data_IF_127220946394
#
_entry.id   IF_127220946394
#
_cell.length_a   1.000
_cell.length_b   1.000
_cell.length_c   1.000
_cell.angle_alpha   90.00
_cell.angle_beta   90.00
_cell.angle_gamma   90.00
#
_symmetry.space_group_name_H-M   'P 1'
#
loop_
_entity.id
_entity.type
_entity.pdbx_description
1 polymer ?
#
# COMPACT_ATOMS: atom_id res chain seq x y z
N UNK A 1 -8.73 -6.71 -18.69
CA UNK A 1 -9.56 -7.36 -17.51
C UNK A 1 -10.71 -6.56 -17.22
N UNK A 2 -11.44 -7.03 -16.83
CA UNK A 2 -12.86 -6.81 -16.64
C UNK A 2 -13.41 -7.16 -15.00
N UNK A 3 -13.84 -6.30 -14.73
CA UNK A 3 -14.75 -6.15 -13.15
C UNK A 3 -16.02 -6.23 -13.33
N UNK A 4 -16.73 -7.31 -12.30
CA UNK A 4 -18.25 -7.34 -12.38
C UNK A 4 -18.48 -6.70 -10.71
N UNK A 5 -19.65 -5.83 -11.35
CA UNK A 5 -20.02 -5.01 -10.21
C UNK A 5 -21.61 -5.83 -9.66
N UNK A 6 -21.54 -6.24 -8.30
CA UNK A 6 -22.22 -7.08 -8.24
C UNK A 6 -23.98 -6.02 -7.41
N UNK A 7 -23.02 -5.57 -6.41
CA UNK A 7 -24.00 -4.60 -5.54
C UNK A 7 -23.13 -3.03 -5.43
N UNK A 8 -23.84 -1.76 -5.41
CA UNK A 8 -23.02 -0.22 -5.24
C UNK A 8 -24.30 0.59 -4.65
N UNK A 9 -23.35 0.96 -3.53
CA UNK A 9 -24.61 2.17 -3.27
C UNK A 9 -23.22 3.52 -3.06
N UNK A 10 -24.05 4.77 -3.22
CA UNK A 10 -23.03 6.04 -2.43
C UNK A 10 -24.12 6.91 -1.06
N UNK A 11 -23.46 7.27 -0.24
CA UNK A 11 -23.70 7.61 1.01
C UNK A 11 -23.16 9.04 0.98
N UNK A 12 -23.84 10.24 1.15
CA UNK A 12 -22.79 11.61 1.94
C UNK A 12 -22.44 11.64 3.32
N UNK A 13 -22.07 11.93 3.54
CA UNK A 13 -21.25 12.50 4.63
C UNK A 13 -21.18 13.90 4.52
N UNK A 14 -21.40 14.73 5.21
CA UNK A 14 -22.03 16.21 5.54
C UNK A 14 -21.68 16.56 7.11
N UNK A 15 -20.47 18.01 7.03
CA UNK A 15 -20.19 18.10 8.05
C UNK A 15 -21.14 19.21 8.56
N UNK A 16 -21.37 19.39 9.68
CA UNK A 16 -21.84 20.57 10.53
C UNK A 16 -21.12 21.68 11.18
N UNK A 17 -20.83 22.84 10.87
CA UNK A 17 -19.89 23.82 12.11
C UNK A 17 -20.42 24.05 12.48
N UNK A 18 -21.04 24.15 13.86
CA UNK A 18 -21.43 25.32 14.67
C UNK A 18 -21.00 25.57 15.91
N UNK A 19 -20.26 27.24 16.71
CA UNK A 19 -19.89 27.09 17.26
C UNK A 19 -19.15 26.12 18.26
N UNK A 20 -17.99 25.68 17.68
CA UNK A 20 -17.31 25.20 18.05
C UNK A 20 -17.18 23.67 18.61
N UNK A 21 -18.49 23.13 18.30
CA UNK A 21 -18.59 21.66 17.60
C UNK A 21 -18.84 21.36 16.60
N UNK A 22 -18.17 20.32 15.93
CA UNK A 22 -18.73 19.81 14.83
C UNK A 22 -19.00 18.23 14.82
N UNK A 23 -20.12 18.32 14.04
CA UNK A 23 -20.86 17.48 13.93
C UNK A 23 -20.57 16.46 12.44
N UNK A 24 -20.97 15.29 12.13
CA UNK A 24 -20.70 15.04 11.25
C UNK A 24 -22.56 14.29 10.41
N UNK A 25 -23.09 14.42 9.94
CA UNK A 25 -24.26 14.11 9.22
C UNK A 25 -24.05 13.17 7.95
N UNK A 26 -24.64 11.65 8.34
CA UNK A 26 -25.32 10.94 7.14
C UNK A 26 -26.65 11.22 6.15
N UNK A 27 -26.31 11.81 4.83
CA UNK A 27 -27.45 11.20 3.67
C UNK A 27 -27.08 9.81 3.59
N UNK A 28 -28.36 9.65 4.03
CA UNK A 28 -28.48 7.59 3.60
C UNK A 28 -29.34 7.93 2.09
N UNK A 29 -29.15 6.91 1.17
CA UNK A 29 -29.95 6.67 0.07
C UNK A 29 -30.69 5.22 0.35
N UNK A 30 -31.80 5.00 -0.55
CA UNK A 30 -33.16 4.32 0.59
C UNK A 30 -33.06 3.00 -0.95
N UNK A 31 -32.79 3.10 -2.08
CA UNK A 31 -31.89 2.32 -3.00
C UNK A 31 -30.58 2.12 -3.37
N UNK A 32 -30.45 0.88 -3.97
CA UNK A 32 -28.95 0.59 -4.60
C UNK A 32 -28.97 1.49 -5.92
N UNK A 33 -27.50 1.53 -6.50
CA UNK A 33 -27.51 2.30 -7.65
C UNK A 33 -28.07 1.16 -9.13
N UNK A 34 -28.41 1.51 -9.79
CA UNK A 34 -28.45 0.43 -11.03
C UNK A 34 -26.50 -0.03 -11.57
N UNK A 35 -26.94 -0.77 -11.68
CA UNK A 35 -25.54 -1.30 -12.57
C UNK A 35 -25.46 -0.27 -13.97
N UNK A 36 -24.91 -0.01 -14.66
CA UNK A 36 -24.72 0.81 -15.77
C UNK A 36 -23.09 0.41 -16.33
N UNK A 37 -22.87 0.54 -18.04
CA UNK A 37 -21.69 0.53 -18.17
C UNK A 37 -20.91 1.74 -17.35
N UNK A 38 -21.32 3.00 -17.38
CA UNK A 38 -20.46 3.68 -16.56
C UNK A 38 -20.28 3.53 -15.09
N UNK A 39 -20.76 2.71 -14.59
CA UNK A 39 -20.74 2.18 -13.03
C UNK A 39 -19.82 1.51 -12.56
N UNK A 40 -19.43 0.55 -13.77
CA UNK A 40 -18.49 -0.73 -13.94
C UNK A 40 -17.17 0.07 -14.47
N UNK A 41 -17.33 1.13 -15.62
CA UNK A 41 -16.09 1.35 -15.61
C UNK A 41 -15.57 2.33 -14.78
N UNK A 42 -16.37 3.38 -13.84
CA UNK A 42 -16.21 4.09 -12.75
C UNK A 42 -15.48 2.87 -11.60
N UNK A 43 -16.11 2.22 -11.16
CA UNK A 43 -15.54 1.16 -10.17
C UNK A 43 -14.31 0.49 -10.99
N UNK A 44 -14.13 0.21 -12.07
CA UNK A 44 -12.60 -0.28 -12.55
C UNK A 44 -11.56 0.79 -12.13
N UNK A 45 -12.06 2.04 -12.70
CA UNK A 45 -11.06 3.01 -12.55
C UNK A 45 -10.71 2.97 -10.95
N UNK A 46 -11.21 3.31 -9.93
CA UNK A 46 -11.08 3.00 -8.55
C UNK A 46 -10.38 1.98 -7.91
N UNK A 47 -11.17 0.76 -8.44
CA UNK A 47 -9.70 -0.24 -8.23
C UNK A 47 -8.47 -0.32 -8.94
N UNK A 48 -8.25 0.33 -10.04
CA UNK A 48 -6.94 0.49 -10.29
C UNK A 48 -6.12 1.64 -10.16
N UNK A 49 -6.95 2.71 -9.29
CA UNK A 49 -6.47 3.87 -8.68
C UNK A 49 -6.04 3.30 -7.19
N UNK A 50 -6.77 2.38 -6.67
CA UNK A 50 -6.82 1.61 -5.63
C UNK A 50 -5.49 0.72 -5.36
N UNK A 51 -4.87 -0.08 -6.52
CA UNK A 51 -4.20 -0.94 -6.88
C UNK A 51 -2.66 -0.12 -6.81
N UNK A 52 -2.73 0.90 -7.47
CA UNK A 52 -1.28 2.12 -7.63
C UNK A 52 -0.91 2.74 -6.24
N UNK A 53 -1.98 2.43 -5.09
CA UNK A 53 -1.59 3.31 -3.84
C UNK A 53 -0.99 2.52 -2.89
N UNK A 54 -0.04 2.73 -2.25
CA UNK A 54 0.81 2.60 -0.87
C UNK A 54 -0.31 1.63 0.16
N UNK A 55 -0.46 0.74 0.83
CA UNK A 55 -1.38 -0.05 1.61
C UNK A 55 -1.02 -0.73 2.64
N UNK A 56 -1.36 -0.55 4.05
CA UNK A 56 -1.28 -1.37 4.57
C UNK A 56 -1.96 -2.52 4.82
N UNK A 57 -2.04 -3.93 5.57
CA UNK A 57 -2.78 -5.02 5.67
C UNK A 57 -2.93 -4.69 7.37
N UNK A 58 -4.48 -5.11 7.48
CA UNK A 58 -5.43 -5.67 8.73
C UNK A 58 -6.42 -6.33 8.73
N UNK A 59 -6.47 -6.57 10.13
CA UNK A 59 -7.67 -7.82 10.63
C UNK A 59 -8.44 -7.23 11.58
N UNK A 60 -9.66 -7.34 11.45
CA UNK A 60 -10.73 -7.27 12.51
C UNK A 60 -10.33 -7.53 13.89
N UNK A 61 -10.89 -6.49 14.83
CA UNK A 61 -10.78 -7.05 16.14
C UNK A 61 -11.74 -7.66 16.62
N UNK A 62 -11.71 -8.62 17.73
CA UNK A 62 -13.18 -9.47 18.25
C UNK A 62 -14.11 -8.53 18.49
N UNK A 63 -14.02 -7.33 18.75
CA UNK A 63 -15.15 -6.39 19.06
C UNK A 63 -15.29 -5.49 18.05
N UNK A 64 -15.24 -6.33 16.82
CA UNK A 64 -15.68 -4.74 15.89
C UNK A 64 -17.15 -4.86 15.29
N UNK A 65 -17.89 -3.60 15.61
CA UNK A 65 -19.08 -3.68 15.24
C UNK A 65 -19.35 -3.73 13.62
N UNK A 66 -18.49 -3.05 12.81
CA UNK A 66 -18.24 -3.50 11.39
C UNK A 66 -17.67 -5.03 10.91
N UNK A 67 -16.83 -5.56 11.73
CA UNK A 67 -17.09 -6.87 11.14
C UNK A 67 -18.44 -7.82 11.44
N UNK A 68 -19.28 -7.80 12.53
CA UNK A 68 -20.07 -8.44 13.00
C UNK A 68 -21.46 -8.25 11.85
N UNK A 69 -21.45 -6.94 11.61
CA UNK A 69 -22.19 -6.32 10.40
C UNK A 69 -22.04 -7.12 8.96
N UNK A 70 -20.90 -7.11 8.84
CA UNK A 70 -20.25 -7.58 7.59
C UNK A 70 -20.78 -8.87 7.52
N UNK A 71 -20.29 -10.03 8.77
CA UNK A 71 -20.56 -11.30 8.71
C UNK A 71 -22.33 -11.52 8.72
N UNK A 72 -23.21 -10.32 9.47
CA UNK A 72 -24.98 -10.66 9.22
C UNK A 72 -24.94 -10.41 7.48
N UNK A 73 -24.17 -9.90 6.59
CA UNK A 73 -24.37 -9.51 5.80
C UNK A 73 -23.80 -10.53 4.61
N UNK A 74 -23.01 -11.57 5.10
CA UNK A 74 -22.47 -12.64 3.89
C UNK A 74 -23.37 -14.05 4.49
N UNK A 75 -24.05 -13.88 5.75
CA UNK A 75 -24.83 -14.96 5.85
C UNK A 75 -26.31 -14.28 5.98
N UNK A 76 -26.47 -13.57 5.40
CA UNK A 76 -27.80 -13.60 4.47
C UNK A 76 -28.94 -12.84 5.46
N UNK A 77 -28.99 -12.15 6.85
CA UNK A 77 -29.43 -11.61 7.62
C UNK A 77 -29.78 -10.52 7.59
N UNK A 78 -28.75 -9.84 6.92
CA UNK A 78 -29.26 -8.34 6.42
C UNK A 78 -28.69 -8.13 4.94
N UNK A 79 -29.36 -7.37 4.15
CA UNK A 79 -29.14 -7.04 3.18
C UNK A 79 -27.82 -6.42 3.01
N UNK A 80 -27.43 -5.16 1.64
CA UNK A 80 -26.64 -4.64 1.36
C UNK A 80 -26.59 -3.37 1.54
N UNK A 81 -27.90 -3.08 1.07
CA UNK A 81 -28.34 -1.64 1.13
C UNK A 81 -27.94 -1.46 2.94
N UNK A 82 -29.02 -2.18 4.16
CA UNK A 82 -29.33 -2.02 4.70
C UNK A 82 -27.58 -1.96 5.81
N UNK A 83 -26.79 -3.01 5.54
CA UNK A 83 -25.18 -2.88 5.73
C UNK A 83 -24.61 -1.75 5.63
N UNK A 84 -24.63 -1.14 3.54
CA UNK A 84 -24.14 0.13 3.84
C UNK A 84 -24.78 1.15 4.64
N UNK A 85 -25.95 1.66 5.12
CA UNK A 85 -26.77 2.76 5.74
C UNK A 85 -25.65 2.20 7.33
N UNK A 86 -25.80 1.10 8.02
CA UNK A 86 -25.17 1.01 9.22
C UNK A 86 -23.70 1.40 9.05
N UNK A 87 -23.16 0.91 8.16
CA UNK A 87 -21.51 1.35 7.71
C UNK A 87 -21.78 2.96 7.87
N UNK A 88 -22.30 3.65 7.41
CA UNK A 88 -22.13 4.85 6.90
C UNK A 88 -22.51 5.82 8.02
N UNK A 89 -23.43 4.99 9.12
CA UNK A 89 -23.69 5.68 10.28
C UNK A 89 -22.50 5.86 11.09
N UNK A 90 -22.07 4.43 11.43
CA UNK A 90 -20.68 3.75 12.08
C UNK A 90 -19.60 5.18 11.65
N UNK A 91 -19.23 5.23 10.51
CA UNK A 91 -18.30 5.86 10.29
C UNK A 91 -18.24 7.34 10.63
N UNK A 92 -19.67 7.88 10.12
CA UNK A 92 -20.49 9.59 10.54
C UNK A 92 -19.73 9.70 12.03
N UNK A 93 -19.95 8.88 13.18
CA UNK A 93 -20.02 8.26 14.18
C UNK A 93 -18.41 8.82 14.68
N UNK A 94 -17.52 7.92 14.01
CA UNK A 94 -16.04 8.18 14.66
C UNK A 94 -15.35 9.44 13.74
N UNK A 95 -15.73 9.66 12.54
CA UNK A 95 -15.44 11.65 11.71
C UNK A 95 -15.75 12.51 12.80
N UNK A 96 -16.61 12.55 13.15
CA UNK A 96 -17.91 13.59 14.39
C UNK A 96 -16.45 13.83 15.56
N UNK A 97 -15.74 12.84 16.09
CA UNK A 97 -14.71 12.91 16.78
C UNK A 97 -13.20 13.64 16.48
N UNK A 98 -13.33 14.43 15.15
CA UNK A 98 -12.44 15.11 14.06
C UNK A 98 -12.45 15.55 13.54
N UNK A 99 -11.88 16.70 14.21
CA UNK A 99 -11.80 18.44 13.26
C UNK A 99 -11.76 18.51 12.25
N UNK A 100 -10.58 17.67 11.63
CA UNK A 100 -10.23 18.02 10.51
C UNK A 100 -10.86 17.20 9.14
N UNK A 101 -11.71 16.37 9.56
CA UNK A 101 -12.66 15.27 8.56
C UNK A 101 -13.36 16.66 7.85
N UNK A 102 -13.53 16.96 6.56
CA UNK A 102 -14.64 17.35 5.76
C UNK A 102 -15.90 16.52 5.07
N UNK A 103 -16.41 17.13 4.60
CA UNK A 103 -18.10 16.48 3.82
C UNK A 103 -16.97 15.58 2.68
N UNK A 104 -18.03 14.46 2.14
CA UNK A 104 -17.56 13.93 1.08
C UNK A 104 -18.99 12.44 0.76
N UNK A 105 -18.27 11.98 -0.06
CA UNK A 105 -19.37 10.64 -0.81
C UNK A 105 -18.61 9.44 -0.40
N UNK A 106 -19.15 8.96 0.14
CA UNK A 106 -19.13 7.06 0.71
C UNK A 106 -19.43 6.71 -0.47
N UNK A 107 -18.72 5.84 -0.84
CA UNK A 107 -18.80 4.61 -1.75
C UNK A 107 -18.67 3.40 -1.15
N UNK A 108 -19.56 2.13 -1.22
CA UNK A 108 -19.26 1.20 -0.92
C UNK A 108 -19.75 0.17 -1.96
N UNK A 109 -19.43 -0.63 -2.27
CA UNK A 109 -19.46 -1.92 -3.58
C UNK A 109 -18.99 -3.22 -3.11
N UNK A 110 -19.43 -4.11 -3.85
CA UNK A 110 -19.39 -5.26 -3.64
C UNK A 110 -19.26 -5.70 -4.99
N UNK A 111 -18.04 -6.62 -5.67
CA UNK A 111 -17.26 -7.23 -6.37
C UNK A 111 -16.91 -7.70 -7.16
N UNK A 112 -16.59 -8.42 -8.00
CA UNK A 112 -15.79 -9.74 -8.48
C UNK A 112 -14.57 -9.39 -9.66
N UNK A 113 -13.19 -9.60 -8.92
CA UNK A 113 -12.33 -9.43 -9.84
C UNK A 113 -11.34 -10.44 -9.66
N UNK A 114 -10.65 -11.29 -10.69
CA UNK A 114 -9.92 -12.70 -10.75
C UNK A 114 -10.80 -13.60 -10.29
N UNK A 115 -12.19 -14.24 -10.25
CA UNK A 115 -12.46 -15.39 -9.59
C UNK A 115 -12.50 -14.59 -7.48
N UNK A 116 -12.35 -13.65 -7.22
CA UNK A 116 -12.02 -13.16 -5.99
C UNK A 116 -13.26 -12.31 -5.91
N UNK A 117 -13.89 -12.37 -4.92
CA UNK A 117 -15.31 -11.27 -4.37
C UNK A 117 -14.66 -10.34 -3.25
N UNK A 118 -14.86 -9.34 -3.47
CA UNK A 118 -14.25 -7.77 -2.84
C UNK A 118 -15.56 -7.10 -2.31
N UNK A 119 -15.32 -6.41 -0.80
CA UNK A 119 -16.28 -5.48 -0.63
C UNK A 119 -14.92 -3.94 -0.65
N UNK A 120 -15.17 -3.03 -1.77
CA UNK A 120 -14.52 -1.82 -1.37
C UNK A 120 -15.58 -0.62 -0.81
N UNK A 121 -14.71 0.44 0.08
CA UNK A 121 -15.53 1.61 0.88
C UNK A 121 -14.63 2.54 0.43
N UNK A 122 -15.00 3.64 -0.31
CA UNK A 122 -13.65 5.04 -0.18
C UNK A 122 -14.82 6.35 0.30
N UNK A 123 -14.05 6.43 0.56
CA UNK A 123 -14.61 8.17 1.27
C UNK A 123 -14.12 9.19 0.12
N UNK A 124 -14.88 9.62 -1.13
CA UNK A 124 -14.75 10.46 -2.17
C UNK A 124 -15.03 12.22 -1.94
N UNK A 125 -13.92 13.03 -2.20
CA UNK A 125 -13.99 14.44 -2.33
C UNK A 125 -14.97 14.68 -4.16
N UNK A 126 -15.89 15.97 -3.80
CA UNK A 126 -16.38 16.42 -4.83
C UNK A 126 -14.88 17.71 -5.08
N UNK A 127 -14.88 17.77 -6.37
CA UNK A 127 -14.15 18.87 -7.13
C UNK A 127 -14.83 19.48 -7.86
N UNK A 128 -14.96 20.99 -7.95
CA UNK A 128 -15.21 21.91 -8.64
C UNK A 128 -14.04 22.29 -10.03
N UNK A 129 -14.99 21.72 -11.36
CA UNK A 129 -14.34 22.19 -12.79
C UNK A 129 -15.47 23.07 -13.50
N UNK A 130 -15.18 23.37 -14.81
CA UNK A 130 -15.67 23.88 -15.36
C UNK A 130 -16.30 23.32 -16.92
N UNK A 131 -17.52 23.27 -17.10
CA UNK A 131 -18.13 22.64 -18.23
C UNK A 131 -18.06 24.12 -19.19
N UNK A 132 -17.99 23.37 -20.48
CA UNK A 132 -18.91 24.50 -21.64
C UNK A 132 -19.98 23.61 -22.25
N UNK A 133 -20.82 24.35 -22.57
CA UNK A 133 -22.08 24.20 -22.56
C UNK A 133 -22.37 23.78 -24.02
N UNK A 134 -23.38 23.78 -24.50
CA UNK A 134 -24.27 23.78 -26.17
C UNK A 134 -23.87 25.10 -26.86
N UNK A 135 -24.18 26.09 -25.76
CA UNK A 135 -23.83 27.39 -26.55
C UNK A 135 -22.21 27.85 -26.15
N UNK A 136 -21.23 27.50 -25.70
CA UNK A 136 -19.63 27.53 -25.93
C UNK A 136 -20.09 28.39 -24.63
N UNK A 137 -21.10 28.48 -23.63
CA UNK A 137 -20.38 29.47 -22.17
C UNK A 137 -20.03 28.48 -21.33
N UNK A 138 -19.16 29.22 -20.13
CA UNK A 138 -18.57 28.00 -19.45
C UNK A 138 -19.43 28.03 -18.28
N UNK A 139 -19.73 27.41 -17.90
CA UNK A 139 -20.80 27.11 -16.30
C UNK A 139 -19.76 26.29 -15.09
N UNK A 140 -20.18 26.36 -14.18
CA UNK A 140 -19.06 25.75 -12.74
C UNK A 140 -19.93 24.34 -12.72
N UNK A 141 -19.73 23.26 -12.97
CA UNK A 141 -19.92 21.77 -12.25
C UNK A 141 -19.32 21.09 -11.60
N UNK A 142 -19.61 20.70 -10.40
CA UNK A 142 -19.27 20.05 -9.39
C UNK A 142 -19.02 18.00 -10.21
N UNK A 143 -17.66 17.82 -9.93
CA UNK A 143 -17.78 16.35 -10.01
C UNK A 143 -17.32 15.74 -9.17
N UNK A 144 -17.78 14.45 -9.42
CA UNK A 144 -17.02 13.17 -7.68
C UNK A 144 -15.17 12.72 -8.40
N UNK A 145 -14.79 12.69 -7.30
CA UNK A 145 -13.10 12.96 -7.84
C UNK A 145 -12.84 11.57 -7.91
N UNK A 146 -12.32 10.22 -8.56
CA UNK A 146 -12.77 9.40 -8.85
C UNK A 146 -10.84 8.67 -8.75
N UNK A 147 -9.99 10.04 -9.18
CA UNK A 147 -8.55 10.06 -8.98
C UNK A 147 -7.83 9.89 -8.16
N UNK A 148 -8.24 11.21 -7.34
CA UNK A 148 -7.50 11.43 -5.78
C UNK A 148 -8.04 11.08 -4.97
N UNK A 149 -8.28 9.79 -4.33
CA UNK A 149 -8.75 9.49 -2.87
C UNK A 149 -7.26 8.77 -1.91
N UNK A 150 -7.24 9.36 -0.97
CA UNK A 150 -6.80 8.92 0.55
C UNK A 150 -7.38 7.88 1.16
N UNK A 151 -8.72 7.70 1.49
CA UNK A 151 -9.51 7.08 2.41
C UNK A 151 -10.22 6.27 1.96
N UNK A 152 -9.76 4.93 1.66
CA UNK A 152 -10.27 3.54 1.18
C UNK A 152 -10.12 2.24 1.87
N UNK A 153 -10.54 1.14 1.86
CA UNK A 153 -10.15 -0.09 2.07
C UNK A 153 -10.87 -1.05 1.36
N UNK A 154 -10.74 -2.04 1.08
CA UNK A 154 -10.48 -3.20 0.06
C UNK A 154 -10.88 -4.44 1.03
N UNK A 155 -12.02 -4.99 1.52
CA UNK A 155 -11.74 -6.57 1.74
C UNK A 155 -12.12 -7.48 0.79
N UNK A 156 -10.84 -8.62 0.69
CA UNK A 156 -11.14 -9.73 0.16
C UNK A 156 -12.33 -10.80 0.75
N UNK A 157 -13.11 -10.81 0.76
CA UNK A 157 -14.71 -11.37 1.42
C UNK A 157 -14.33 -13.22 1.04
N UNK A 158 -13.76 -13.42 -0.11
CA UNK A 158 -12.95 -14.50 -0.37
C UNK A 158 -12.08 -15.41 1.03
N UNK A 159 -10.79 -15.25 0.91
CA UNK A 159 -10.26 -15.53 1.75
C UNK A 159 -10.84 -15.10 3.28
N UNK A 160 -11.33 -13.70 3.73
CA UNK A 160 -11.90 -13.45 4.72
C UNK A 160 -12.94 -15.02 5.05
N UNK A 161 -13.64 -15.63 4.40
CA UNK A 161 -14.30 -16.69 4.35
C UNK A 161 -13.78 -18.03 4.66
N UNK A 162 -12.82 -17.79 3.69
CA UNK A 162 -11.83 -19.61 3.42
C UNK A 162 -10.73 -19.63 4.37
N UNK A 163 -10.14 -18.27 4.76
CA UNK A 163 -9.11 -18.64 5.61
C UNK A 163 -9.28 -17.91 6.82
N UNK A 164 -9.89 -18.63 8.14
CA UNK A 164 -9.99 -17.82 9.16
C UNK A 164 -8.91 -17.35 10.20
N UNK A 165 -7.75 -18.09 9.27
CA UNK A 165 -6.07 -17.21 10.24
C UNK A 165 -5.52 -16.28 9.03
N UNK A 166 -6.23 -15.93 8.15
CA UNK A 166 -5.75 -14.99 7.73
C UNK A 166 -5.70 -13.42 7.98
N UNK A 167 -4.20 -12.40 7.78
CA UNK A 167 -3.62 -11.49 8.32
C UNK A 167 -3.42 -10.72 7.05
N UNK A 168 -4.46 -10.37 5.97
CA UNK A 168 -4.30 -9.79 4.70
C UNK A 168 -5.73 -9.89 3.94
N UNK A 169 -6.98 -10.40 4.79
CA UNK A 169 -8.34 -10.10 4.14
C UNK A 169 -8.53 -8.63 3.72
N UNK A 170 -7.96 -7.80 4.64
CA UNK A 170 -7.94 -6.72 4.76
C UNK A 170 -7.19 -5.89 4.69
N UNK A 171 -7.36 -4.61 3.20
CA UNK A 171 -6.22 -3.47 3.31
C UNK A 171 -6.69 -2.80 3.07
N UNK A 172 -5.86 -1.20 3.65
CA UNK A 172 -6.73 0.05 3.61
C UNK A 172 -5.10 0.74 2.80
N UNK A 173 -5.75 2.11 2.47
CA UNK A 173 -4.43 3.01 1.99
C UNK A 173 -3.84 3.66 3.02
N UNK A 174 -2.84 3.94 3.19
CA UNK A 174 -1.47 4.70 4.02
C UNK A 174 -1.62 5.78 4.14
N UNK A 175 -2.37 7.13 4.43
CA UNK A 175 -2.24 8.23 3.64
C UNK A 175 -1.01 8.55 3.78
N UNK A 176 -0.79 9.73 3.00
CA UNK A 176 0.97 10.35 2.91
C UNK A 176 0.72 11.32 4.49
N UNK A 177 -0.45 12.23 4.94
CA UNK A 177 -0.40 13.02 5.52
C UNK A 177 -1.10 12.92 6.96
N UNK A 178 -0.21 12.25 7.92
CA UNK A 178 -0.08 11.94 9.53
C UNK A 178 -0.64 11.29 9.81
N UNK A 179 -0.08 10.05 11.28
CA UNK A 179 -1.18 9.22 11.30
C UNK A 179 -2.41 9.24 11.95
N UNK A 180 -2.94 10.36 11.86
CA UNK A 180 -4.68 10.92 11.81
C UNK A 180 -5.60 10.01 11.00
N UNK A 181 -5.24 9.84 9.91
CA UNK A 181 -6.27 9.69 9.22
C UNK A 181 -6.64 7.96 8.69
N UNK A 182 -5.33 7.22 8.65
CA UNK A 182 -5.32 6.17 8.75
C UNK A 182 -5.92 5.29 10.41
N UNK A 183 -5.86 6.10 11.47
CA UNK A 183 -6.31 6.01 12.97
C UNK A 183 -8.06 5.76 13.04
N UNK A 184 -8.58 7.01 12.22
CA UNK A 184 -10.06 7.24 12.47
C UNK A 184 -11.02 6.06 11.64
N UNK A 185 -9.88 5.42 10.29
CA UNK A 185 -10.68 4.55 9.52
C UNK A 185 -10.29 3.02 10.10
N UNK A 186 -8.98 2.61 10.63
CA UNK A 186 -9.10 1.62 11.75
C UNK A 186 -9.95 1.81 12.56
N UNK A 187 -10.36 2.85 13.31
CA UNK A 187 -11.44 2.70 14.35
C UNK A 187 -12.62 2.41 13.57
N UNK A 188 -12.92 3.29 12.64
CA UNK A 188 -14.26 2.76 12.04
C UNK A 188 -14.87 1.30 11.39
N UNK A 189 -13.66 0.55 11.27
CA UNK A 189 -13.46 -0.88 10.55
C UNK A 189 -13.38 -1.77 12.28
N UNK A 190 -12.63 -0.93 13.13
CA UNK A 190 -12.63 -2.05 14.13
C UNK A 190 -11.84 -2.61 13.78
N UNK A 191 -10.49 -2.47 13.48
CA UNK A 191 -8.98 -3.20 12.87
C UNK A 191 -8.29 -2.62 13.68
N UNK A 192 -6.93 -3.64 13.66
CA UNK A 192 -5.58 -3.82 13.74
C UNK A 192 -4.51 -3.91 12.40
N UNK A 193 -3.38 -3.67 12.75
CA UNK A 193 -2.64 -3.92 11.99
C UNK A 193 -2.24 -5.25 11.87
N UNK A 194 -2.05 -5.88 10.75
CA UNK A 194 -2.00 -7.18 10.19
C UNK A 194 -0.53 -7.41 9.49
N UNK A 195 -0.43 -8.08 8.80
CA UNK A 195 0.69 -8.11 8.17
C UNK A 195 1.40 -6.81 7.71
N UNK A 196 2.85 -6.74 8.26
CA UNK A 196 3.30 -5.28 7.45
C UNK A 196 4.47 -5.62 6.86
N UNK A 197 4.23 -5.50 5.29
CA UNK A 197 5.00 -5.85 4.22
C UNK A 197 6.66 -5.21 4.01
N UNK A 198 6.45 -4.09 4.87
CA UNK A 198 7.87 -3.45 4.86
C UNK A 198 8.60 -4.27 5.87
N UNK A 199 8.15 -4.48 7.32
CA UNK A 199 8.79 -5.56 8.37
C UNK A 199 9.40 -6.78 7.59
N UNK A 200 8.60 -7.18 7.03
CA UNK A 200 8.71 -8.77 6.07
C UNK A 200 9.93 -8.63 5.12
N UNK A 201 9.59 -7.68 4.50
CA UNK A 201 10.80 -7.42 3.44
C UNK A 201 12.15 -7.20 4.26
N UNK A 202 12.03 -6.17 5.30
CA UNK A 202 13.52 -6.30 6.23
C UNK A 202 13.68 -7.29 6.37
N UNK A 203 12.56 -8.44 7.47
CA UNK A 203 13.27 -9.59 8.05
C UNK A 203 13.61 -10.59 6.87
N UNK A 204 13.10 -10.78 5.67
CA UNK A 204 13.89 -11.40 4.34
C UNK A 204 15.09 -11.02 3.82
N UNK A 205 15.33 -9.46 3.84
CA UNK A 205 16.89 -9.05 3.71
C UNK A 205 18.04 -9.56 4.68
N UNK A 206 17.52 -9.45 6.10
CA UNK A 206 18.05 -10.19 7.16
C UNK A 206 18.41 -11.84 6.80
N UNK A 207 17.24 -12.33 6.35
CA UNK A 207 17.52 -13.41 6.43
C UNK A 207 18.61 -14.25 5.33
N UNK A 208 18.27 -13.31 4.42
CA UNK A 208 19.33 -13.60 3.17
C UNK A 208 20.70 -13.35 3.41
N UNK A 209 20.98 -12.08 4.08
CA UNK A 209 22.34 -11.72 4.27
C UNK A 209 22.82 -12.60 5.43
N UNK A 210 21.94 -13.19 6.51
CA UNK A 210 22.59 -14.44 7.51
C UNK A 210 23.16 -15.75 6.89
N UNK A 211 22.25 -15.81 6.01
CA UNK A 211 22.29 -17.21 4.97
C UNK A 211 23.48 -17.18 4.22
N UNK A 212 23.84 -15.79 4.15
CA UNK A 212 25.18 -16.31 3.19
C UNK A 212 26.31 -16.36 4.02
N UNK A 213 26.29 -15.06 5.61
CA UNK A 213 27.41 -15.56 6.37
C UNK A 213 27.79 -16.63 7.03
N UNK A 214 26.59 -17.48 7.39
CA UNK A 214 26.67 -18.76 7.59
C UNK A 214 26.87 -19.78 6.66
N UNK A 215 26.88 -19.57 5.78
CA UNK A 215 26.93 -20.77 4.45
C UNK A 215 28.85 -20.08 4.01
N UNK A 216 29.40 -19.32 4.75
CA UNK A 216 30.82 -18.97 4.38
C UNK A 216 30.55 -18.40 3.03
N UNK A 217 30.16 -17.86 2.37
CA UNK A 217 30.24 -17.59 0.79
C UNK A 217 31.33 -16.08 1.02
N UNK A 218 32.07 -16.22 -0.21
CA UNK A 218 33.03 -15.15 -0.40
C UNK A 218 32.26 -14.17 -0.74
N UNK A 219 33.05 -12.79 -1.09
CA UNK A 219 31.53 -11.03 -1.02
C UNK A 219 31.26 -11.61 -3.18
N UNK A 220 32.31 -12.19 -3.34
CA UNK A 220 31.17 -12.54 -5.24
C UNK A 220 29.98 -13.56 -5.02
N UNK A 221 30.14 -14.58 -4.16
CA UNK A 221 29.33 -15.49 -4.16
C UNK A 221 28.05 -14.92 -3.71
N UNK A 222 28.21 -13.90 -2.33
CA UNK A 222 26.95 -13.02 -1.63
C UNK A 222 26.16 -12.57 -2.15
N UNK A 223 27.28 -11.66 -3.72
CA UNK A 223 26.07 -10.75 -4.20
C UNK A 223 25.82 -11.42 -5.54
N UNK A 224 26.57 -12.26 -5.35
CA UNK A 224 25.29 -13.30 -6.66
C UNK A 224 23.97 -13.61 -6.01
N UNK A 225 24.22 -14.02 -4.71
CA UNK A 225 23.04 -14.83 -4.10
C UNK A 225 21.82 -13.38 -4.01
N UNK A 226 22.55 -12.34 -3.61
CA UNK A 226 21.45 -11.15 -3.52
C UNK A 226 21.02 -10.82 -4.69
N UNK A 227 21.57 -10.25 -5.51
CA UNK A 227 21.24 -10.42 -7.29
C UNK A 227 20.05 -11.41 -7.49
N UNK A 228 20.15 -12.66 -7.15
CA UNK A 228 19.14 -13.37 -7.69
C UNK A 228 18.01 -13.31 -7.05
N UNK A 229 18.07 -13.09 -5.54
CA UNK A 229 17.06 -12.65 -4.87
C UNK A 229 16.20 -11.54 -5.45
N UNK A 230 17.07 -10.21 -5.87
CA UNK A 230 16.77 -8.83 -6.30
C UNK A 230 16.11 -9.20 -7.48
N UNK A 231 16.56 -10.06 -8.23
CA UNK A 231 15.98 -10.11 -9.81
C UNK A 231 14.50 -11.20 -9.67
N UNK A 232 14.24 -12.11 -8.98
CA UNK A 232 13.06 -13.12 -8.38
C UNK A 232 12.16 -11.97 -7.51
N UNK A 233 13.04 -10.92 -6.90
CA UNK A 233 11.43 -10.07 -5.89
C UNK A 233 10.64 -9.02 -7.16
N UNK A 234 11.92 -8.70 -7.87
CA UNK A 234 11.55 -7.66 -8.64
C UNK A 234 10.90 -8.28 -9.65
N UNK A 235 10.79 -9.32 -10.51
CA UNK A 235 9.40 -9.97 -11.25
C UNK A 235 8.50 -10.54 -10.39
N UNK A 236 8.27 -10.60 -9.13
CA UNK A 236 7.13 -10.36 -8.69
C UNK A 236 6.63 -9.29 -8.68
N UNK A 237 7.37 -8.15 -8.28
CA UNK A 237 6.58 -6.61 -8.02
C UNK A 237 6.12 -6.48 -9.44
N UNK A 238 6.62 -6.81 -10.32
CA UNK A 238 6.49 -6.33 -11.85
C UNK A 238 5.11 -7.22 -12.37
N UNK A 239 4.61 -8.44 -12.13
CA UNK A 239 3.73 -9.13 -12.12
C UNK A 239 2.58 -8.90 -11.25
N UNK A 240 2.79 -8.27 -10.12
CA UNK A 240 2.05 -8.13 -9.04
C UNK A 240 1.59 -9.29 -8.33
N UNK A 241 2.70 -10.45 -8.25
CA UNK A 241 2.48 -11.36 -7.21
C UNK A 241 3.21 -10.86 -5.79
N UNK A 242 2.87 -11.99 -5.02
CA UNK A 242 3.71 -11.94 -4.24
C UNK A 242 4.96 -12.89 -3.60
N UNK A 243 6.14 -12.54 -3.29
CA UNK A 243 7.17 -13.64 -2.72
C UNK A 243 7.06 -14.64 -2.33
N UNK A 244 6.96 -16.21 -2.99
CA UNK A 244 6.62 -17.17 -2.54
C UNK A 244 7.94 -17.68 -1.87
N UNK A 245 8.20 -17.76 -0.40
CA UNK A 245 9.34 -18.36 0.13
C UNK A 245 9.72 -19.69 -0.15
N UNK A 246 8.88 -20.39 -0.69
CA UNK A 246 9.31 -21.92 -1.62
C UNK A 246 10.25 -21.79 -2.71
N UNK A 247 9.31 -20.61 -3.35
CA UNK A 247 10.04 -20.83 -4.58
C UNK A 247 11.15 -19.60 -5.02
N UNK A 248 11.48 -19.04 -3.74
CA UNK A 248 12.90 -18.38 -3.74
C UNK A 248 13.67 -18.87 -3.00
N UNK A 249 13.90 -19.89 -2.28
CA UNK A 249 14.42 -20.50 -1.95
C UNK A 249 14.47 -21.85 -3.17
N UNK A 250 13.63 -22.49 -3.71
CA UNK A 250 14.47 -23.01 -4.86
C UNK A 250 15.40 -22.41 -6.07
N UNK A 251 15.32 -21.10 -6.00
CA UNK A 251 16.29 -20.24 -6.97
C UNK A 251 17.01 -19.73 -5.96
N UNK A 252 17.82 -20.53 -5.09
CA UNK A 252 19.02 -19.70 -4.72
C UNK A 252 19.74 -21.15 -4.42
N UNK A 253 21.05 -20.71 -3.95
CA UNK A 253 21.84 -21.96 -3.81
C UNK A 253 21.29 -22.84 -2.43
N UNK A 254 21.60 -24.06 -2.06
CA UNK A 254 21.61 -25.08 -0.97
C UNK A 254 22.92 -24.37 -0.49
N UNK A 255 23.08 -24.18 0.88
CA UNK A 255 24.44 -23.73 2.07
C UNK A 255 23.87 -24.83 3.10
N UNK A 256 25.48 -25.40 3.22
CA UNK A 256 25.64 -26.36 4.25
C UNK A 256 24.75 -27.62 4.60
N UNK A 257 24.09 -27.99 3.32
CA UNK A 257 22.81 -29.18 3.03
C UNK A 257 21.50 -28.26 3.23
N UNK A 258 21.56 -26.86 3.66
CA UNK A 258 20.33 -26.45 4.02
C UNK A 258 19.39 -25.66 3.19
N UNK A 259 18.44 -25.95 2.73
CA UNK A 259 17.98 -24.69 1.68
C UNK A 259 17.44 -23.62 2.55
N UNK A 260 17.01 -22.73 1.94
CA UNK A 260 16.90 -21.28 2.60
C UNK A 260 15.76 -21.06 3.27
N UNK A 261 14.27 -21.66 2.27
CA UNK A 261 13.27 -21.76 3.33
C UNK A 261 13.70 -22.44 4.98
N UNK A 262 14.10 -23.89 4.87
CA UNK A 262 14.43 -24.35 5.74
C UNK A 262 15.03 -23.47 7.03
N UNK A 263 16.25 -22.67 6.43
CA UNK A 263 17.43 -21.75 7.50
C UNK A 263 16.55 -20.88 8.21
N UNK A 264 15.30 -20.30 7.31
CA UNK A 264 14.28 -19.04 7.76
C UNK A 264 13.27 -19.79 8.84
N UNK A 265 13.19 -20.90 8.89
CA UNK A 265 12.24 -21.69 9.67
C UNK A 265 12.73 -21.86 10.94
N UNK A 266 14.19 -22.46 11.06
CA UNK A 266 14.89 -22.72 11.52
C UNK A 266 15.16 -21.89 13.02
N UNK A 267 15.29 -20.25 12.07
CA UNK A 267 16.09 -19.48 12.96
C UNK A 267 14.86 -18.83 13.02
N UNK A 268 13.81 -18.59 12.85
CA UNK A 268 12.34 -17.87 14.29
C UNK A 268 12.43 -16.35 13.26
N UNK A 269 13.05 -16.10 12.20
CA UNK A 269 12.30 -14.70 11.35
C UNK A 269 11.24 -14.19 11.31
N UNK A 270 10.11 -14.82 11.47
CA UNK A 270 8.68 -14.73 11.38
C UNK A 270 8.23 -14.40 10.29
N UNK A 271 9.06 -14.65 9.28
CA UNK A 271 8.65 -14.74 7.65
C UNK A 271 7.28 -15.29 7.41
N UNK A 272 6.43 -15.02 6.54
CA UNK A 272 5.01 -15.40 6.06
C UNK A 272 5.41 -16.09 5.07
N UNK A 273 4.85 -17.36 4.59
CA UNK A 273 5.45 -18.56 3.19
C UNK A 273 5.12 -17.74 2.25
N UNK A 274 4.24 -16.11 2.25
CA UNK A 274 4.23 -15.19 0.91
C UNK A 274 4.43 -14.09 1.23
N UNK A 275 5.06 -13.18 1.11
CA UNK A 275 5.36 -11.63 1.27
C UNK A 275 5.05 -10.93 0.30
N UNK A 276 4.10 -9.79 0.64
CA UNK A 276 4.15 -8.93 -0.84
C UNK A 276 5.72 -8.08 -1.03
N UNK A 277 6.21 -7.89 -2.15
CA UNK A 277 7.26 -7.22 -2.16
C UNK A 277 7.24 -5.49 -1.93
N UNK A 278 8.08 -4.95 -1.54
CA UNK A 278 8.06 -3.43 -1.33
C UNK A 278 9.43 -3.17 -1.90
N UNK A 279 8.96 -2.13 -3.07
CA UNK A 279 10.22 -1.84 -3.91
C UNK A 279 11.23 -0.93 -3.08
N UNK A 280 11.17 -0.41 -2.42
CA UNK A 280 12.11 0.40 -1.43
C UNK A 280 12.91 -0.71 -0.32
N UNK A 281 12.31 -1.36 -0.45
CA UNK A 281 13.05 -2.91 0.91
C UNK A 281 13.95 -3.23 -0.17
N UNK A 282 13.64 -3.38 -1.47
CA UNK A 282 14.27 -4.53 -2.40
C UNK A 282 15.97 -3.54 -3.00
N UNK A 283 15.26 -2.56 -2.88
CA UNK A 283 16.66 -1.75 -3.84
C UNK A 283 17.81 -1.31 -2.71
N UNK A 284 17.68 -1.86 -1.62
CA UNK A 284 18.82 -2.09 -0.67
C UNK A 284 20.01 -3.30 -1.06
N UNK A 285 19.52 -4.33 -1.49
CA UNK A 285 20.07 -5.63 -2.21
C UNK A 285 20.87 -5.23 -3.27
N UNK A 286 21.03 -4.10 -4.01
CA UNK A 286 21.45 -3.77 -5.45
C UNK A 286 22.19 -1.87 -5.05
N UNK A 287 21.97 -0.75 -4.15
CA UNK A 287 22.39 0.27 -3.68
C UNK A 287 22.54 0.14 -2.20
N UNK A 288 23.79 1.30 -2.33
CA UNK A 288 23.67 1.98 -0.97
C UNK A 288 23.49 3.14 -0.94
N UNK A 289 22.39 3.97 0.03
CA UNK A 289 21.86 4.95 -0.08
C UNK A 289 22.08 5.84 1.43
N UNK A 290 22.34 7.09 1.26
CA UNK A 290 22.30 7.89 2.45
C UNK A 290 22.16 9.43 2.20
N UNK A 291 21.22 10.01 3.57
CA UNK A 291 20.96 11.73 3.67
C UNK A 291 21.56 12.49 4.87
N UNK A 292 21.93 12.98 4.82
CA UNK A 292 22.43 13.51 6.39
C UNK A 292 23.57 14.85 6.05
N UNK A 293 22.87 16.22 6.47
CA UNK A 293 23.62 17.69 6.73
C UNK A 293 24.09 18.24 5.38
N UNK A 294 23.03 17.96 4.41
CA UNK A 294 22.64 18.91 3.05
C UNK A 294 23.67 17.98 2.04
N UNK A 295 23.79 16.70 2.61
CA UNK A 295 24.18 15.63 1.09
C UNK A 295 23.59 14.23 1.30
N UNK A 296 23.50 14.14 -0.10
CA UNK A 296 22.67 12.93 -0.23
C UNK A 296 23.41 11.78 -1.34
N UNK A 297 24.19 10.42 -1.05
CA UNK A 297 24.56 9.55 -1.85
C UNK A 297 23.97 8.67 -2.15
N UNK A 298 24.01 7.93 -3.62
CA UNK A 298 23.04 6.92 -3.74
C UNK A 298 23.98 6.02 -5.10
N UNK A 299 24.59 5.26 -4.82
CA UNK A 299 25.04 4.45 -5.71
C UNK A 299 25.18 3.04 -5.62
N UNK A 300 25.20 2.17 -7.32
CA UNK A 300 24.85 0.56 -7.31
C UNK A 300 26.32 -0.11 -6.28
N UNK A 301 25.74 -1.13 -5.65
CA UNK A 301 26.65 -2.28 -5.10
C UNK A 301 27.70 -2.49 -5.05
N UNK A 302 27.73 -2.55 -6.67
CA UNK A 302 29.01 -2.66 -7.41
C UNK A 302 30.29 -1.94 -7.82
N UNK A 303 30.37 -0.74 -7.53
CA UNK A 303 30.88 0.20 -7.48
C UNK A 303 32.21 0.52 -6.52
N UNK A 304 31.30 -0.46 -5.21
CA UNK A 304 31.33 -0.37 -3.61
C UNK A 304 33.37 -0.75 -3.74
N UNK A 305 34.59 -0.65 -3.53
CA UNK A 305 35.64 -1.01 -3.60
C UNK A 305 36.18 -1.01 -5.05
N UNK A 306 35.45 -0.79 -6.10
CA UNK A 306 35.81 -0.29 -7.43
C UNK A 306 35.76 1.01 -8.05
N UNK A 307 34.69 1.80 -8.05
CA UNK A 307 35.18 3.35 -8.48
C UNK A 307 34.96 4.09 -6.60
N UNK A 308 34.38 3.40 -5.65
CA UNK A 308 33.87 4.17 -4.81
C UNK A 308 34.72 3.12 -3.74
N UNK A 309 35.32 3.64 -2.72
CA UNK A 309 36.33 3.49 -1.96
C UNK A 309 35.70 3.85 -0.25
N UNK A 310 35.83 3.09 0.31
CA UNK A 310 35.30 3.52 1.84
C UNK A 310 36.67 3.40 3.01
N UNK A 311 37.18 4.08 3.49
CA UNK A 311 37.98 3.99 4.38
C UNK A 311 37.09 4.46 6.15
N UNK A 312 36.91 2.93 6.89
CA UNK A 312 36.55 3.18 8.29
C UNK A 312 37.10 3.84 9.13
N UNK A 313 38.42 4.09 8.93
CA UNK A 313 39.40 4.71 10.02
C UNK A 313 39.38 6.30 9.94
N UNK A 314 38.92 6.69 8.50
CA UNK A 314 39.24 8.16 8.76
C UNK A 314 37.66 8.74 8.40
N UNK A 315 36.67 7.54 8.17
CA UNK A 315 35.24 8.28 8.24
C UNK A 315 35.25 8.87 6.07
N UNK A 316 36.26 8.63 5.64
CA UNK A 316 36.19 9.30 4.27
C UNK A 316 35.44 8.26 3.00
N UNK A 317 34.72 8.89 1.80
CA UNK A 317 34.60 8.02 0.90
C UNK A 317 35.41 8.63 -0.61
N UNK A 318 35.90 7.81 -1.14
CA UNK A 318 36.86 8.46 -2.05
C UNK A 318 35.87 7.89 -3.56
N UNK A 319 35.50 8.72 -4.55
CA UNK A 319 34.84 8.54 -5.40
C UNK A 319 35.41 8.74 -6.91
N UNK A 320 35.63 7.57 -7.73
CA UNK A 320 36.65 7.63 -8.76
C UNK A 320 36.08 8.08 -9.82
N UNK A 321 35.88 9.02 -10.52
CA UNK A 321 35.15 8.69 -12.08
C UNK A 321 33.74 9.38 -11.81
N UNK A 322 33.87 10.66 -11.24
CA UNK A 322 32.42 11.84 -11.20
C UNK A 322 31.48 11.87 -12.14
N UNK A 323 30.09 11.90 -12.24
CA UNK A 323 29.48 12.10 -13.47
C UNK A 323 29.57 13.63 -13.83
N UNK A 324 29.69 13.36 -15.22
CA UNK A 324 29.78 14.38 -15.86
C UNK A 324 29.29 15.86 -15.64
N UNK A 325 28.01 15.87 -15.39
CA UNK A 325 27.21 16.86 -14.74
C UNK A 325 27.74 17.15 -13.72
N UNK A 326 27.82 16.45 -12.30
CA UNK A 326 28.64 17.06 -11.55
C UNK A 326 29.99 17.65 -11.44
N UNK A 327 30.94 17.29 -12.40
CA UNK A 327 32.09 17.40 -12.30
C UNK A 327 32.14 18.74 -13.38
N UNK A 328 31.00 19.37 -14.33
CA UNK A 328 30.89 20.33 -14.72
C UNK A 328 30.91 21.52 -13.94
N UNK A 329 29.41 21.11 -13.26
CA UNK A 329 29.15 22.14 -11.87
C UNK A 329 30.16 22.36 -10.95
N UNK A 330 31.46 21.78 -10.47
CA UNK A 330 32.11 21.47 -9.11
C UNK A 330 33.46 22.33 -10.69
N UNK A 331 33.76 22.18 -11.59
CA UNK A 331 34.27 22.96 -12.12
C UNK A 331 33.88 24.62 -12.95
N UNK A 332 32.96 24.75 -12.45
CA UNK A 332 32.20 26.07 -12.60
C UNK A 332 32.54 26.86 -11.20
N UNK A 333 32.22 26.56 -10.22
CA UNK A 333 32.64 26.69 -8.84
C UNK A 333 33.56 26.87 -8.25
N UNK A 334 34.69 26.10 -8.76
CA UNK A 334 36.18 26.40 -8.27
C UNK A 334 36.51 27.48 -9.13
N UNK A 335 36.02 28.19 -11.04
CA UNK A 335 36.80 29.05 -11.28
C UNK A 335 36.14 30.75 -10.98
N UNK A 336 34.95 30.25 -10.37
CA UNK A 336 34.53 31.93 -9.96
C UNK A 336 35.33 32.22 -8.43
N UNK A 337 36.00 31.41 -7.70
CA UNK A 337 36.99 31.59 -6.43
C UNK A 337 38.32 32.34 -7.13
N UNK A 338 38.43 32.65 -8.76
CA UNK A 338 39.70 32.69 -9.24
C UNK A 338 39.55 34.45 -9.95
#
# INVERSE_FOLDING_TARGET
MSITVNQIVLHQLVKHAENETTSMESVLRDELLTITPEVEQMMLQLHQGYQNKGKAFGVFQENSIFAQDLNRLLENEINFLNFSQQSTKLLAQELGKYNFADSGTLILCQYNFLATDYLFIALLDSRISMLVDENLEIRRTEYLDITQFDIAARINLTDLQVNANSNRYLTFIKGRVGRKISDFFMDFLGAEEGLNPQVQNQCLLQAVSDYCEQGDLNKEQTQAVKKQVFEYCKGQLASGDEIALTELSANLPTLNERPFVTFTEEQDYGLEETIPPVRSALKTLTKFSGSGKGMTLSFDADLLNNRIEWDPLTDTLTIKGIPPNLKDQLQKALKCDN
#
